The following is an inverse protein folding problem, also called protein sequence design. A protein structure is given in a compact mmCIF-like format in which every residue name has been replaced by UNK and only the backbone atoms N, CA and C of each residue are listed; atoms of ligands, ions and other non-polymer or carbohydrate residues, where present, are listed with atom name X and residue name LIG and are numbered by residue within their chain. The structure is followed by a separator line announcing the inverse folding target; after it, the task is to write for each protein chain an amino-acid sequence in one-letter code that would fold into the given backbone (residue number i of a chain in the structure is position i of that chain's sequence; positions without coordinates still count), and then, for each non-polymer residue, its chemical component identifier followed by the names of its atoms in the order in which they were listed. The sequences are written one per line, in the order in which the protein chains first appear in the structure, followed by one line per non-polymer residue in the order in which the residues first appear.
data_IF_089523778635
#
_entry.id   IF_089523778635
#
_cell.length_a   1.000
_cell.length_b   1.000
_cell.length_c   1.000
_cell.angle_alpha   90.00
_cell.angle_beta   90.00
_cell.angle_gamma   90.00
#
_symmetry.space_group_name_H-M   'P 1'
#
loop_
_entity.id
_entity.type
_entity.pdbx_description
1 polymer ?
#
# COMPACT_ATOMS: atom_id res chain seq x y z
N UNK A 1 0.89 -3.22 -16.79
CA UNK A 1 0.35 -1.97 -17.08
C UNK A 1 1.65 -0.42 -15.87
N UNK A 2 1.77 0.15 -16.68
CA UNK A 2 2.69 1.27 -16.07
C UNK A 2 1.78 2.41 -15.18
N UNK A 3 1.78 2.48 -13.99
CA UNK A 3 1.39 3.18 -12.82
C UNK A 3 2.07 4.69 -13.37
N UNK A 4 1.97 5.38 -13.12
CA UNK A 4 2.98 7.27 -13.03
C UNK A 4 2.25 7.96 -12.15
N UNK A 5 2.64 8.72 -10.84
CA UNK A 5 2.17 9.57 -10.66
C UNK A 5 2.75 11.06 -10.83
N UNK A 6 2.18 12.01 -11.18
CA UNK A 6 2.90 13.31 -12.08
C UNK A 6 3.36 14.05 -10.25
N UNK A 7 4.19 14.70 -10.98
CA UNK A 7 5.38 15.49 -9.84
C UNK A 7 4.48 16.44 -9.38
N UNK A 8 3.36 16.90 -8.85
CA UNK A 8 2.15 18.23 -8.83
C UNK A 8 1.57 17.56 -7.12
N UNK A 9 2.41 18.26 -6.27
CA UNK A 9 1.90 17.93 -4.96
C UNK A 9 1.62 19.37 -4.32
N UNK A 10 0.10 18.47 -3.91
CA UNK A 10 -0.70 19.56 -3.21
C UNK A 10 -1.15 18.53 -1.86
N UNK A 11 -0.26 19.02 -0.52
CA UNK A 11 -0.45 18.92 0.57
C UNK A 11 -1.85 18.14 1.46
N UNK A 12 -3.05 19.20 0.61
CA UNK A 12 -4.43 18.90 1.83
C UNK A 12 -4.82 17.94 0.45
N UNK A 13 -4.53 17.52 -0.71
CA UNK A 13 -5.08 16.19 -1.46
C UNK A 13 -3.98 15.06 -0.89
N UNK A 14 -2.68 15.25 -1.28
CA UNK A 14 -2.07 14.00 -0.36
C UNK A 14 -2.40 13.00 0.84
N UNK A 15 -2.69 14.06 1.87
CA UNK A 15 -2.90 13.57 2.87
C UNK A 15 -4.32 12.90 3.21
N UNK A 16 -5.29 13.43 2.26
CA UNK A 16 -6.33 12.65 2.14
C UNK A 16 -6.46 11.57 1.13
N UNK A 17 -5.90 11.48 -0.15
CA UNK A 17 -6.19 10.61 -1.11
C UNK A 17 -5.77 9.17 -0.72
N UNK A 18 -6.46 8.25 -1.15
CA UNK A 18 -6.93 6.96 -0.79
C UNK A 18 -6.55 6.10 -2.39
N UNK A 19 -5.88 4.93 -2.46
CA UNK A 19 -6.15 3.96 -3.61
C UNK A 19 -6.72 2.85 -2.64
N UNK A 20 -7.61 2.00 -3.42
CA UNK A 20 -7.96 0.42 -3.05
C UNK A 20 -7.75 0.01 -4.11
N UNK A 21 -6.55 -1.37 -4.32
CA UNK A 21 -5.96 -1.85 -4.94
C UNK A 21 -6.32 -3.41 -4.42
N UNK A 22 -7.04 -4.17 -5.55
CA UNK A 22 -7.24 -5.74 -5.63
C UNK A 22 -6.34 -6.31 -6.49
N UNK A 23 -5.42 -6.82 -5.93
CA UNK A 23 -4.28 -7.76 -5.71
C UNK A 23 -4.52 -9.37 -6.07
N UNK A 24 -3.91 -10.12 -6.68
CA UNK A 24 -4.26 -11.68 -5.98
C UNK A 24 -3.69 -12.58 -4.61
N UNK A 25 -2.77 -11.59 -4.08
CA UNK A 25 -1.93 -11.77 -2.98
C UNK A 25 -1.82 -10.52 -2.35
N UNK A 26 -2.03 -10.25 -1.25
CA UNK A 26 -1.78 -9.00 -0.17
C UNK A 26 -0.18 -9.66 0.39
N UNK A 27 -0.26 -10.65 1.08
CA UNK A 27 1.30 -11.10 1.73
C UNK A 27 2.09 -10.62 0.49
N UNK A 28 2.31 -10.99 -0.46
CA UNK A 28 3.55 -10.73 -1.32
C UNK A 28 3.68 -9.45 -1.87
N UNK A 29 2.77 -8.57 -1.62
CA UNK A 29 2.95 -7.03 -1.54
C UNK A 29 3.22 -6.61 -0.70
N UNK A 30 2.91 -6.80 0.70
CA UNK A 30 3.40 -6.52 1.69
C UNK A 30 5.24 -6.60 2.09
N UNK A 31 5.26 -8.07 1.77
CA UNK A 31 6.84 -8.28 1.50
C UNK A 31 7.34 -7.41 0.58
N UNK A 32 7.15 -7.88 -0.43
CA UNK A 32 7.67 -6.23 -1.61
C UNK A 32 7.89 -5.51 -1.20
N UNK A 33 7.42 -4.29 -0.09
CA UNK A 33 7.37 -2.83 0.05
C UNK A 33 8.02 -3.17 1.05
N UNK A 34 8.05 -4.31 2.37
CA UNK A 34 8.83 -4.28 3.16
C UNK A 34 10.43 -4.06 2.87
N UNK A 35 10.34 -5.29 1.79
CA UNK A 35 12.13 -4.88 1.20
C UNK A 35 12.45 -3.75 0.94
N UNK A 36 11.52 -2.98 -0.07
CA UNK A 36 11.58 -2.09 -0.64
C UNK A 36 12.24 -0.91 0.34
N UNK A 37 11.38 -1.17 1.39
CA UNK A 37 11.58 0.37 2.62
C UNK A 37 12.52 0.03 3.37
N UNK A 38 13.57 -1.48 3.62
CA UNK A 38 14.47 -1.97 4.32
C UNK A 38 15.83 -1.02 4.71
N UNK A 39 15.81 -0.50 3.20
CA UNK A 39 17.61 0.44 3.07
C UNK A 39 16.44 1.62 3.76
N UNK A 40 15.79 2.33 4.26
CA UNK A 40 15.68 2.99 4.46
C UNK A 40 15.49 4.71 3.66
N UNK A 41 15.63 4.51 2.52
CA UNK A 41 15.42 5.45 1.28
C UNK A 41 14.26 6.27 1.04
N UNK A 42 13.13 5.76 1.88
CA UNK A 42 12.24 6.38 2.21
C UNK A 42 11.18 6.49 3.25
N UNK A 43 11.82 6.96 4.12
CA UNK A 43 11.71 7.59 5.76
C UNK A 43 10.52 7.80 6.16
N UNK A 44 9.59 8.60 5.31
CA UNK A 44 8.44 8.72 5.54
C UNK A 44 7.18 7.47 5.19
N UNK A 45 7.51 6.88 4.38
CA UNK A 45 6.67 5.68 3.77
C UNK A 45 6.67 4.34 4.85
N UNK A 46 5.42 3.96 4.85
CA UNK A 46 5.36 2.44 5.95
C UNK A 46 4.66 1.60 5.44
N UNK A 47 4.71 0.06 5.68
CA UNK A 47 3.29 -0.99 5.41
C UNK A 47 3.02 -1.51 6.92
N UNK A 48 2.27 -1.93 6.76
CA UNK A 48 1.40 -2.49 7.81
C UNK A 48 1.11 -4.00 7.15
N UNK A 49 1.54 -5.06 8.65
CA UNK A 49 1.53 -6.43 7.93
C UNK A 49 -0.40 -6.39 7.35
N UNK A 50 -0.50 -7.49 6.57
CA UNK A 50 -1.68 -7.62 6.52
C UNK A 50 -2.60 -8.40 7.42
N UNK A 51 -3.96 -7.68 7.61
CA UNK A 51 -5.27 -8.00 8.52
C UNK A 51 -5.93 -8.73 7.88
N UNK A 52 -6.65 -9.48 8.35
CA UNK A 52 -7.82 -9.89 8.06
C UNK A 52 -9.75 -9.58 8.29
N UNK A 53 -10.04 -8.99 6.85
CA UNK A 53 -11.16 -8.14 6.80
C UNK A 53 -12.30 -8.96 6.29
N UNK A 54 -13.51 -9.51 7.13
CA UNK A 54 -14.35 -10.59 6.61
C UNK A 54 -13.90 -11.30 5.69
N UNK A 55 -13.80 -11.66 4.72
CA UNK A 55 -13.51 -12.44 3.25
C UNK A 55 -12.15 -12.15 2.66
N UNK A 56 -11.96 -10.90 3.32
CA UNK A 56 -10.46 -10.55 2.66
C UNK A 56 -9.30 -10.45 3.64
N UNK A 57 -7.63 -9.96 2.87
CA UNK A 57 -6.78 -9.84 3.35
C UNK A 57 -6.29 -8.90 3.37
N UNK A 58 -6.08 -7.80 3.94
CA UNK A 58 -5.50 -6.35 3.61
C UNK A 58 -4.48 -5.96 4.36
N UNK A 59 -3.46 -4.56 3.43
CA UNK A 59 -2.47 -4.52 3.76
C UNK A 59 -1.76 -2.80 3.23
N UNK A 60 -1.76 -2.43 4.63
CA UNK A 60 -2.01 -0.35 4.16
C UNK A 60 -0.67 -0.04 4.07
N UNK A 61 -0.48 0.35 2.99
CA UNK A 61 0.93 0.97 2.65
C UNK A 61 0.64 2.51 2.70
N UNK A 62 1.63 3.68 3.25
CA UNK A 62 1.76 4.56 3.00
C UNK A 62 2.57 4.92 2.12
N UNK A 63 2.62 5.80 0.72
CA UNK A 63 3.44 6.50 0.26
C UNK A 63 4.53 7.24 0.85
N UNK A 64 5.80 7.79 0.15
CA UNK A 64 6.44 9.42 1.07
C UNK A 64 5.57 10.72 1.50
N UNK A 65 4.56 11.00 -0.07
CA UNK A 65 3.65 11.77 -0.07
C UNK A 65 2.59 11.60 0.58
N UNK A 66 2.04 10.76 1.36
CA UNK A 66 1.46 10.76 2.64
C UNK A 66 0.02 9.57 1.97
N UNK A 67 0.18 9.20 0.34
CA UNK A 67 -1.16 8.27 -0.23
C UNK A 67 -1.19 7.49 0.65
N UNK A 68 -2.54 6.75 0.69
CA UNK A 68 -2.93 5.77 1.56
C UNK A 68 -2.71 4.77 0.07
N UNK A 69 -2.34 3.56 -0.01
CA UNK A 69 -2.76 2.40 -0.35
C UNK A 69 -3.19 1.32 0.53
N UNK A 70 -4.11 0.98 0.02
CA UNK A 70 -5.24 -0.67 1.13
C UNK A 70 -5.13 -1.01 -0.57
N UNK A 71 -4.66 -2.54 -0.45
CA UNK A 71 -3.95 -3.18 -0.83
C UNK A 71 -5.28 -4.49 -0.26
N UNK A 72 -5.91 -4.93 -1.55
CA UNK A 72 -7.09 -6.55 -0.96
C UNK A 72 -6.68 -7.36 -1.76
N UNK A 73 -6.74 -8.67 -1.10
CA UNK A 73 -6.42 -9.98 -1.65
C UNK A 73 -8.07 -10.49 -1.26
N UNK A 74 -8.75 -11.68 -1.98
CA UNK A 74 -9.37 -12.46 -1.62
C UNK A 74 -8.73 -13.21 -0.33
N UNK A 75 -9.58 -13.59 0.90
CA UNK A 75 -8.65 -14.55 1.67
C UNK A 75 -9.20 -16.27 1.26
N UNK A 76 -8.20 -16.80 1.21
CA UNK A 76 -8.07 -18.13 0.59
C UNK A 76 -8.65 -19.30 1.61
N UNK A 77 -9.93 -19.31 1.69
CA UNK A 77 -10.36 -21.03 2.00
C UNK A 77 -9.40 -21.85 2.11
N UNK A 78 -8.37 -22.19 3.53
CA UNK A 78 -8.15 -23.41 3.40
C UNK A 78 -9.19 -24.38 3.64
#
# INVERSE_FOLDING_TARGET
MKFRLQDYFVRDWAENLMFVLDVDDANAWYERARLVLADGTFPQARVKPPEAIDDALVTHLWDPSGVLLVIVAPRTRA
#
